data_IF_529651002270
#
_entry.id   IF_529651002270
#
_cell.length_a   1.000
_cell.length_b   1.000
_cell.length_c   1.000
_cell.angle_alpha   90.00
_cell.angle_beta   90.00
_cell.angle_gamma   90.00
#
_symmetry.space_group_name_H-M   'P 1'
#
loop_
_entity.id
_entity.type
_entity.pdbx_description
1 polymer ?
#
# COMPACT_ATOMS: atom_id res chain seq x y z
N UNK A 1 5.64 -6.28 -10.97
CA UNK A 1 4.52 -7.56 -11.31
C UNK A 1 3.22 -7.48 -11.47
N UNK A 2 3.37 -7.94 -12.82
CA UNK A 2 1.44 -7.59 -13.04
C UNK A 2 1.07 -8.83 -14.63
N UNK A 3 0.62 -8.69 -15.35
CA UNK A 3 0.16 -9.39 -16.67
C UNK A 3 0.13 -8.76 -17.62
N UNK A 4 0.21 -9.64 -18.87
CA UNK A 4 -0.12 -9.58 -20.43
C UNK A 4 -1.28 -10.33 -20.28
N UNK A 5 -2.30 -9.55 -20.95
CA UNK A 5 -3.72 -9.97 -21.38
C UNK A 5 -3.77 -11.14 -22.24
N UNK A 6 -4.20 -12.45 -21.88
CA UNK A 6 -4.67 -13.44 -23.22
C UNK A 6 -5.83 -13.45 -23.08
N UNK A 7 -6.36 -15.05 -23.76
CA UNK A 7 -7.46 -14.96 -24.01
C UNK A 7 -8.17 -15.40 -22.59
N UNK A 8 -9.37 -16.02 -22.45
CA UNK A 8 -10.36 -16.22 -21.51
C UNK A 8 -10.04 -15.83 -19.63
N UNK A 9 -9.62 -14.16 -20.01
CA UNK A 9 -9.26 -13.49 -18.93
C UNK A 9 -8.34 -14.13 -18.17
N UNK A 10 -7.31 -14.63 -19.04
CA UNK A 10 -6.31 -14.73 -18.00
C UNK A 10 -5.17 -14.17 -19.04
N UNK A 11 -3.99 -13.72 -17.86
CA UNK A 11 -2.50 -13.32 -18.99
C UNK A 11 -1.58 -13.87 -18.12
N UNK A 12 -0.31 -13.69 -19.32
CA UNK A 12 1.19 -13.80 -19.14
C UNK A 12 1.60 -13.30 -17.53
N UNK A 13 1.84 -13.87 -16.21
CA UNK A 13 2.49 -12.58 -15.24
C UNK A 13 3.88 -12.29 -16.44
N UNK A 14 4.11 -10.86 -15.81
CA UNK A 14 5.17 -10.29 -16.20
C UNK A 14 6.06 -9.78 -14.80
N UNK A 15 7.25 -9.88 -14.83
CA UNK A 15 8.16 -9.03 -13.92
C UNK A 15 8.77 -8.08 -14.38
N UNK A 16 9.01 -6.70 -13.62
CA UNK A 16 9.58 -6.01 -13.83
C UNK A 16 11.17 -5.55 -12.92
N UNK A 17 12.48 -6.19 -12.87
CA UNK A 17 13.10 -5.49 -12.18
C UNK A 17 13.68 -4.75 -11.87
N UNK A 18 13.60 -3.85 -10.81
CA UNK A 18 14.50 -2.75 -10.02
C UNK A 18 15.53 -2.35 -11.04
N UNK A 19 16.68 -3.69 -11.27
CA UNK A 19 17.64 -3.21 -11.51
C UNK A 19 17.76 -3.50 -13.44
N UNK A 20 16.80 -4.21 -13.72
CA UNK A 20 16.61 -4.07 -15.38
C UNK A 20 15.61 -2.87 -15.85
N UNK A 21 16.07 -2.85 -17.23
CA UNK A 21 15.14 -1.99 -18.04
C UNK A 21 13.56 -2.37 -18.40
N UNK A 22 13.93 -3.66 -18.42
CA UNK A 22 12.88 -3.89 -18.78
C UNK A 22 11.76 -5.13 -18.51
N UNK A 23 10.73 -5.47 -18.81
CA UNK A 23 10.13 -6.13 -18.02
C UNK A 23 10.21 -7.65 -18.89
N UNK A 24 10.42 -8.53 -17.83
CA UNK A 24 10.39 -10.29 -18.01
C UNK A 24 8.96 -10.85 -18.31
N UNK A 25 8.64 -11.53 -19.23
CA UNK A 25 7.29 -12.28 -19.34
C UNK A 25 7.62 -13.82 -18.61
N UNK A 26 6.60 -14.48 -18.09
CA UNK A 26 6.58 -15.82 -17.94
C UNK A 26 5.68 -15.89 -18.62
N UNK A 27 6.28 -17.56 -18.48
CA UNK A 27 4.59 -18.71 -19.52
C UNK A 27 3.56 -18.91 -18.24
N UNK A 28 3.80 -18.58 -16.88
CA UNK A 28 2.97 -18.54 -15.91
C UNK A 28 1.79 -17.71 -16.26
N UNK A 29 0.43 -18.59 -16.48
CA UNK A 29 -0.87 -17.53 -16.75
C UNK A 29 -1.51 -17.42 -15.35
N UNK A 30 -2.18 -16.74 -15.00
CA UNK A 30 -2.69 -15.77 -13.78
C UNK A 30 -4.47 -15.00 -14.31
N UNK A 31 -5.15 -14.84 -13.45
CA UNK A 31 -6.14 -14.56 -13.55
C UNK A 31 -5.87 -12.90 -13.91
N UNK A 32 -6.63 -12.43 -14.84
CA UNK A 32 -6.37 -10.49 -15.37
C UNK A 32 -7.07 -9.82 -14.23
N UNK A 33 -8.36 -10.47 -13.60
CA UNK A 33 -9.18 -9.53 -12.26
C UNK A 33 -7.98 -9.23 -10.90
N UNK A 34 -7.16 -10.42 -10.94
CA UNK A 34 -5.74 -9.70 -9.72
C UNK A 34 -4.56 -8.49 -10.59
N UNK A 35 -5.31 -7.82 -11.71
CA UNK A 35 -3.83 -7.17 -11.72
C UNK A 35 -4.94 -5.93 -12.44
N UNK A 36 -6.07 -5.85 -13.15
CA UNK A 36 -6.62 -5.37 -14.37
C UNK A 36 -7.84 -4.86 -13.79
N UNK A 37 -8.75 -3.93 -13.14
CA UNK A 37 -9.52 -3.42 -12.69
C UNK A 37 -10.34 -3.31 -13.98
N UNK A 38 -10.56 -3.86 -14.77
CA UNK A 38 -11.27 -3.97 -16.17
C UNK A 38 -12.05 -5.12 -16.06
N UNK A 39 -11.23 -6.15 -15.97
CA UNK A 39 -11.67 -7.36 -15.12
C UNK A 39 -12.18 -7.91 -13.94
N UNK A 40 -12.43 -6.95 -13.24
CA UNK A 40 -12.99 -7.50 -11.74
C UNK A 40 -14.80 -7.80 -12.17
N UNK A 41 -14.58 -8.71 -11.62
CA UNK A 41 -15.94 -9.50 -12.04
C UNK A 41 -17.50 -8.60 -10.85
N UNK A 42 -16.87 -7.89 -10.29
CA UNK A 42 -17.44 -6.98 -8.89
C UNK A 42 -17.59 -7.86 -7.55
N UNK A 43 -16.86 -9.36 -7.68
CA UNK A 43 -16.90 -10.65 -6.76
C UNK A 43 -16.20 -10.64 -6.15
N UNK A 44 -14.91 -10.04 -6.55
CA UNK A 44 -13.62 -10.50 -5.67
C UNK A 44 -12.07 -8.99 -5.46
N UNK A 45 -12.26 -8.87 -4.31
CA UNK A 45 -12.18 -7.50 -3.63
C UNK A 45 -10.52 -7.99 -3.56
N UNK A 46 -9.51 -7.04 -4.39
CA UNK A 46 -8.17 -7.66 -3.88
C UNK A 46 -8.02 -6.62 -2.45
N UNK A 47 -7.33 -7.46 -1.39
CA UNK A 47 -7.26 -6.35 -0.05
C UNK A 47 -6.13 -6.24 0.18
N UNK A 48 -4.84 -6.87 -0.50
CA UNK A 48 -3.78 -6.27 -0.39
C UNK A 48 -2.89 -7.48 -1.32
N UNK A 49 -1.19 -7.24 -1.13
CA UNK A 49 -0.42 -8.01 -1.72
C UNK A 49 0.69 -8.29 -0.87
N UNK A 50 1.81 -9.22 -0.46
CA UNK A 50 3.18 -8.97 0.37
C UNK A 50 3.75 -10.15 -0.21
N UNK A 51 5.06 -10.01 -0.66
CA UNK A 51 6.02 -11.05 -1.27
C UNK A 51 5.67 -12.43 -2.48
N UNK A 52 4.47 -11.75 -3.41
CA UNK A 52 3.84 -12.56 -4.26
C UNK A 52 2.47 -13.16 -4.17
N UNK A 53 2.28 -13.03 -2.33
CA UNK A 53 0.75 -13.48 -2.42
C UNK A 53 0.51 -12.85 -2.74
N UNK A 54 -1.44 -12.35 -2.65
CA UNK A 54 -2.36 -11.66 -2.88
C UNK A 54 -3.32 -12.30 -1.78
N UNK A 55 -4.13 -11.12 -1.04
CA UNK A 55 -5.51 -11.33 0.25
C UNK A 55 -6.29 -11.14 -0.82
N UNK A 56 -7.45 -11.86 -1.26
CA UNK A 56 -8.53 -11.93 -1.61
C UNK A 56 -10.08 -11.87 -0.37
N UNK A 57 -11.19 -11.49 -1.11
CA UNK A 57 -12.24 -11.36 -0.72
C UNK A 57 -12.92 -11.56 -1.11
N UNK A 58 -13.74 -12.48 -1.61
CA UNK A 58 -15.01 -12.68 -2.34
C UNK A 58 -16.43 -12.70 -1.85
N UNK A 59 -17.20 -12.71 -2.66
CA UNK A 59 -18.62 -12.35 -2.27
C UNK A 59 -18.90 -13.72 -1.08
N UNK A 60 -18.57 -14.47 -0.87
CA UNK A 60 -18.97 -15.28 0.19
C UNK A 60 -18.74 -15.01 1.62
N UNK A 61 -17.84 -13.59 1.72
CA UNK A 61 -16.78 -13.11 2.88
C UNK A 61 -15.92 -13.71 3.75
N UNK A 62 -15.32 -14.58 2.40
CA UNK A 62 -13.93 -15.50 3.03
C UNK A 62 -13.33 -15.13 2.28
N UNK A 63 -12.35 -14.42 3.27
CA UNK A 63 -10.99 -13.88 2.80
C UNK A 63 -9.88 -15.11 2.32
N UNK A 64 -9.04 -15.40 1.67
CA UNK A 64 -8.39 -15.87 0.96
C UNK A 64 -6.87 -15.17 0.26
N UNK A 65 -6.22 -16.02 0.94
CA UNK A 65 -4.62 -15.98 0.51
C UNK A 65 -4.34 -16.94 -0.63
N UNK A 66 -3.99 -16.14 -2.09
CA UNK A 66 -3.48 -17.13 -3.08
C UNK A 66 -1.81 -16.59 -3.54
N UNK A 67 -1.32 -17.22 -4.12
CA UNK A 67 0.49 -17.47 -4.66
C UNK A 67 0.00 -16.48 -6.20
N UNK A 68 -0.96 -16.72 -7.16
CA UNK A 68 -0.40 -16.31 -8.28
C UNK A 68 0.35 -15.48 -8.86
N UNK A 69 0.51 -14.66 -8.22
CA UNK A 69 1.40 -13.32 -8.29
C UNK A 69 3.04 -14.11 -8.04
N UNK A 70 3.34 -15.26 -7.19
CA UNK A 70 4.76 -15.69 -7.16
C UNK A 70 5.52 -16.07 -8.53
N UNK A 71 6.04 -16.02 -8.82
CA UNK A 71 6.99 -16.04 -10.22
C UNK A 71 7.04 -17.95 -9.93
N UNK A 72 7.76 -18.38 -8.64
CA UNK A 72 8.06 -20.22 -9.00
C UNK A 72 6.85 -20.73 -8.35
N UNK A 73 5.57 -20.30 -7.81
CA UNK A 73 4.25 -21.13 -7.74
C UNK A 73 3.91 -21.63 -9.06
N UNK A 74 3.12 -22.74 -8.88
CA UNK A 74 2.60 -23.67 -9.46
C UNK A 74 1.18 -23.02 -10.86
N UNK A 75 1.46 -22.74 -11.99
CA UNK A 75 0.22 -22.45 -12.77
C UNK A 75 -0.73 -23.62 -12.69
N UNK A 76 -0.66 -24.45 -12.48
CA UNK A 76 -1.49 -25.82 -12.59
C UNK A 76 -2.13 -25.73 -11.62
N UNK A 77 -1.79 -25.95 -10.39
CA UNK A 77 -1.79 -26.02 -8.79
C UNK A 77 -0.95 -24.81 -8.07
N UNK A 78 -1.81 -23.34 -8.01
CA UNK A 78 -1.62 -22.57 -7.00
C UNK A 78 -2.04 -22.81 -5.92
N UNK A 79 -1.39 -22.22 -5.16
CA UNK A 79 -1.68 -22.21 -3.65
C UNK A 79 -2.99 -21.45 -3.22
N UNK A 80 -4.18 -21.71 -2.79
CA UNK A 80 -5.65 -21.00 -2.13
C UNK A 80 -5.45 -21.26 -0.98
N UNK A 81 -5.34 -20.69 0.45
CA UNK A 81 -5.74 -21.02 1.34
C UNK A 81 -6.89 -19.45 2.22
N UNK A 82 -8.10 -21.00 2.08
CA UNK A 82 -9.12 -19.35 2.74
C UNK A 82 -8.53 -19.59 4.36
N UNK A 83 -8.47 -18.59 4.69
CA UNK A 83 -8.76 -18.06 6.35
C UNK A 83 -10.46 -18.18 6.74
N UNK A 84 -10.09 -18.55 7.93
CA UNK A 84 -11.57 -18.92 8.72
C UNK A 84 -12.18 -17.54 8.54
N UNK A 85 -13.60 -17.70 8.77
CA UNK A 85 -14.61 -15.68 8.52
C UNK A 85 -14.12 -15.23 9.68
N UNK A 86 -13.11 -14.50 9.41
CA UNK A 86 -13.71 -13.44 10.00
C UNK A 86 -14.68 -12.65 11.09
N UNK A 87 -15.30 -13.55 12.07
CA UNK A 87 -15.60 -12.58 13.25
C UNK A 87 -15.02 -11.43 12.96
N UNK A 88 -15.40 -10.31 13.11
CA UNK A 88 -15.03 -9.02 12.88
C UNK A 88 -14.24 -8.28 13.77
N UNK A 89 -13.83 -9.22 14.89
CA UNK A 89 -12.93 -8.94 15.78
C UNK A 89 -11.73 -9.27 15.17
N UNK A 90 -10.83 -7.81 14.51
CA UNK A 90 -9.74 -8.11 14.04
C UNK A 90 -8.37 -8.52 14.50
N UNK A 91 -7.90 -9.64 14.54
CA UNK A 91 -6.45 -9.74 15.41
C UNK A 91 -5.54 -9.57 15.18
N UNK A 92 -4.99 -7.91 15.36
CA UNK A 92 -3.45 -7.78 15.12
C UNK A 92 -2.49 -7.98 15.91
N UNK A 93 -0.89 -7.99 15.28
CA UNK A 93 -0.27 -8.18 15.69
C UNK A 93 0.86 -7.02 15.91
N UNK A 94 0.84 -6.73 16.92
CA UNK A 94 1.99 -5.45 17.44
C UNK A 94 3.14 -5.63 16.36
N UNK A 95 3.65 -4.65 15.97
CA UNK A 95 5.00 -4.77 15.62
C UNK A 95 5.83 -4.62 16.84
N UNK A 96 6.89 -5.30 16.61
CA UNK A 96 8.29 -5.07 17.87
C UNK A 96 7.61 -4.94 19.06
N UNK A 97 7.29 -5.98 19.56
CA UNK A 97 7.26 -6.47 21.41
C UNK A 97 8.26 -7.39 21.25
N UNK A 98 8.98 -7.83 22.42
CA UNK A 98 10.03 -8.35 23.42
C UNK A 98 8.70 -9.71 22.97
N UNK A 99 7.48 -9.67 23.22
CA UNK A 99 6.38 -10.94 22.97
C UNK A 99 5.46 -10.28 21.77
N UNK A 100 5.14 -10.91 20.49
CA UNK A 100 4.31 -10.35 19.60
C UNK A 100 2.82 -11.13 20.41
N UNK A 101 1.67 -10.21 21.13
CA UNK A 101 0.73 -10.44 21.46
C UNK A 101 -0.08 -10.39 20.76
N UNK A 102 -1.32 -11.47 20.49
CA UNK A 102 -2.65 -10.76 19.61
C UNK A 102 -3.92 -10.42 20.49
N UNK A 103 -4.27 -9.03 19.98
CA UNK A 103 -5.16 -8.00 20.75
C UNK A 103 -6.48 -8.03 19.70
N UNK A 104 -7.69 -9.20 20.19
CA UNK A 104 -8.79 -8.75 19.09
C UNK A 104 -9.76 -7.46 19.61
N UNK A 105 -10.07 -6.59 18.14
CA UNK A 105 -10.74 -5.58 18.29
C UNK A 105 -11.98 -5.95 17.66
N UNK A 106 -13.51 -5.56 18.25
CA UNK A 106 -14.39 -5.39 17.05
C UNK A 106 -14.99 -4.30 16.08
N UNK A 107 -14.79 -4.96 14.80
CA UNK A 107 -14.91 -3.58 13.64
C UNK A 107 -16.23 -3.39 13.69
N UNK A 108 -17.33 -2.32 13.82
CA UNK A 108 -18.42 -2.08 13.72
C UNK A 108 -18.77 -1.64 12.43
N UNK A 109 -18.26 -1.74 11.20
CA UNK A 109 -18.77 -1.46 9.96
C UNK A 109 -17.68 -2.07 8.74
N UNK A 110 -18.37 -2.68 7.74
CA UNK A 110 -17.66 -3.16 6.71
C UNK A 110 -17.44 -2.06 5.55
N UNK A 111 -17.91 -0.81 5.77
CA UNK A 111 -17.81 0.15 5.03
C UNK A 111 -16.23 0.69 4.66
N UNK A 112 -15.24 0.00 5.40
CA UNK A 112 -13.94 1.17 5.80
C UNK A 112 -13.21 0.55 4.04
N UNK A 113 -13.25 1.69 3.06
CA UNK A 113 -13.10 1.91 1.58
C UNK A 113 -11.50 1.11 1.91
N UNK A 114 -11.35 0.47 0.43
CA UNK A 114 -10.38 -0.34 0.02
C UNK A 114 -9.07 0.85 -0.16
N UNK A 115 -8.69 1.68 0.51
CA UNK A 115 -8.39 2.97 0.44
C UNK A 115 -7.75 3.19 1.88
N UNK A 116 -7.31 2.45 2.99
CA UNK A 116 -6.85 2.37 3.75
C UNK A 116 -5.79 1.36 4.43
N UNK A 117 -4.12 0.92 3.93
CA UNK A 117 -3.80 0.05 4.11
C UNK A 117 -3.41 -0.08 5.99
N UNK A 118 -3.36 1.31 6.42
CA UNK A 118 -3.46 1.28 7.72
C UNK A 118 -4.54 1.56 8.53
N UNK A 119 -5.37 0.21 9.49
CA UNK A 119 -6.47 1.01 10.02
C UNK A 119 -5.87 1.51 11.73
N UNK A 120 -6.38 2.55 11.46
CA UNK A 120 -6.46 3.40 13.05
C UNK A 120 -7.97 4.17 13.18
N UNK A 121 -8.20 3.60 14.54
CA UNK A 121 -10.30 4.01 15.13
C UNK A 121 -9.95 5.27 15.52
N UNK A 122 -11.04 6.37 14.50
CA UNK A 122 -11.55 7.07 14.84
C UNK A 122 -12.42 7.14 15.94
N UNK A 123 -12.69 7.95 16.86
CA UNK A 123 -14.00 8.42 17.92
C UNK A 123 -13.55 9.68 18.48
N UNK A 124 -13.52 10.58 17.32
CA UNK A 124 -14.39 11.66 17.92
C UNK A 124 -15.24 12.28 16.53
N UNK A 125 -16.12 12.54 16.43
CA UNK A 125 -16.73 13.61 15.91
C UNK A 125 -17.94 13.93 16.52
N UNK A 126 -18.62 15.42 17.03
CA UNK A 126 -19.71 15.54 17.97
C UNK A 126 -20.84 15.38 17.44
N UNK A 127 -21.23 14.74 18.10
CA UNK A 127 -22.67 14.73 18.65
C UNK A 127 -24.02 13.87 18.49
N UNK A 128 -24.88 13.18 19.74
CA UNK A 128 -26.11 12.84 19.76
C UNK A 128 -25.95 11.02 19.66
N UNK A 129 -26.24 10.78 20.71
CA UNK A 129 -26.93 9.60 20.80
C UNK A 129 -26.65 8.23 21.93
N UNK A 130 -27.30 8.37 22.86
CA UNK A 130 -27.58 7.63 24.34
C UNK A 130 -26.73 5.94 23.48
N UNK A 131 -25.93 4.77 24.26
CA UNK A 131 -25.29 3.64 24.38
C UNK A 131 -24.64 3.06 25.01
N UNK A 132 -24.59 2.95 26.31
CA UNK A 132 -23.38 1.89 27.08
C UNK A 132 -23.75 0.59 26.46
N UNK A 133 -22.10 -0.15 26.48
CA UNK A 133 -22.32 -1.13 26.77
C UNK A 133 -21.01 -1.19 27.44
N UNK A 134 -20.77 -2.04 28.89
CA UNK A 134 -19.33 -2.13 29.27
C UNK A 134 -18.54 -3.75 28.69
N UNK A 135 -17.45 -3.79 28.88
CA UNK A 135 -16.90 -5.08 28.58
C UNK A 135 -15.31 -5.38 28.19
N UNK A 136 -14.81 -5.15 28.95
CA UNK A 136 -13.38 -5.91 28.74
C UNK A 136 -11.96 -4.84 28.40
N UNK A 137 -11.01 -4.64 29.51
CA UNK A 137 -9.93 -4.37 29.46
C UNK A 137 -9.85 -3.61 27.50
N UNK A 138 -9.73 -2.47 27.70
CA UNK A 138 -9.38 -1.26 26.81
C UNK A 138 -7.94 -1.30 26.59
N UNK A 139 -7.29 -2.02 24.97
CA UNK A 139 -6.32 -1.65 24.40
C UNK A 139 -5.99 -0.15 24.61
N UNK A 140 -5.02 0.14 25.30
CA UNK A 140 -4.59 1.56 25.13
C UNK A 140 -4.32 2.16 23.64
N UNK A 141 -5.14 2.44 22.85
CA UNK A 141 -4.76 2.69 21.34
C UNK A 141 -3.83 3.88 21.48
N UNK A 142 -2.92 4.17 21.54
CA UNK A 142 -1.78 5.36 20.65
C UNK A 142 -2.43 5.96 20.18
N UNK A 143 -2.43 7.11 20.20
CA UNK A 143 -3.21 8.19 19.60
C UNK A 143 -1.75 8.77 18.82
N UNK A 144 -1.44 8.44 17.87
CA UNK A 144 -0.28 8.86 16.70
C UNK A 144 -0.46 10.66 16.48
N UNK A 145 0.34 11.07 17.24
CA UNK A 145 0.57 12.68 17.22
C UNK A 145 1.64 13.16 16.50
N UNK A 146 0.91 14.12 15.60
CA UNK A 146 1.39 14.46 14.15
C UNK A 146 2.45 15.98 15.08
N UNK A 147 3.89 15.68 14.18
CA UNK A 147 4.45 17.03 15.03
C UNK A 147 5.48 17.67 13.93
N UNK A 148 6.04 18.92 14.44
CA UNK A 148 6.15 19.27 12.88
C UNK A 148 5.85 19.87 11.81
N UNK A 149 4.39 19.80 11.73
CA UNK A 149 3.47 20.54 10.27
C UNK A 149 3.55 21.98 10.32
N UNK A 150 4.63 22.52 11.24
CA UNK A 150 4.22 23.53 11.13
C UNK A 150 4.84 24.47 9.74
N UNK A 151 5.25 24.44 8.45
CA UNK A 151 6.02 24.59 7.55
C UNK A 151 4.96 24.94 6.06
N UNK A 152 3.98 23.89 5.95
CA UNK A 152 3.06 23.96 4.62
C UNK A 152 2.63 25.44 4.36
N UNK A 153 2.44 25.80 3.25
CA UNK A 153 1.76 27.51 2.64
C UNK A 153 0.33 26.44 2.28
N UNK A 154 -0.51 28.04 2.70
CA UNK A 154 -1.58 27.79 2.84
C UNK A 154 -2.64 27.23 1.85
N UNK A 155 -2.08 27.34 0.44
CA UNK A 155 -1.98 26.73 -1.11
C UNK A 155 -1.86 25.63 -0.82
N UNK A 156 -1.23 24.71 0.03
CA UNK A 156 -0.87 23.46 -0.36
C UNK A 156 -2.04 22.66 0.75
N UNK A 157 -2.06 23.37 1.78
CA UNK A 157 -3.13 22.70 2.50
C UNK A 157 -4.51 22.60 1.96
N UNK A 158 -5.03 24.07 1.40
CA UNK A 158 -6.07 23.86 0.73
C UNK A 158 -6.60 22.55 -0.55
N UNK A 159 -5.05 22.11 -1.02
CA UNK A 159 -4.61 21.04 -2.20
C UNK A 159 -5.06 20.22 -1.59
N UNK A 160 -4.22 19.42 -0.26
CA UNK A 160 -4.42 18.58 0.50
C UNK A 160 -6.14 18.10 0.89
N UNK A 161 -6.49 19.11 1.67
CA UNK A 161 -8.16 19.30 2.43
C UNK A 161 -8.69 18.93 1.07
N UNK A 162 -8.61 18.99 -0.10
CA UNK A 162 -9.48 18.65 -1.93
C UNK A 162 -9.16 16.98 -2.06
N UNK A 163 -8.08 16.68 -2.02
CA UNK A 163 -7.69 15.20 -1.95
C UNK A 163 -8.31 14.27 -1.36
N UNK A 164 -8.51 13.06 -1.79
CA UNK A 164 -8.93 11.27 -0.93
C UNK A 164 -7.17 11.32 -0.32
N UNK A 165 -7.28 10.67 0.78
CA UNK A 165 -5.72 10.54 1.44
C UNK A 165 -5.66 9.12 1.78
N UNK A 166 -4.03 8.33 1.01
CA UNK A 166 -4.15 6.98 1.67
C UNK A 166 -2.96 7.09 2.32
N UNK A 167 -3.21 6.19 3.33
CA UNK A 167 -1.87 6.01 4.49
C UNK A 167 -1.13 4.92 4.10
N UNK A 168 -0.03 4.94 4.43
CA UNK A 168 0.78 3.88 3.94
C UNK A 168 1.45 3.83 5.51
N UNK A 169 1.61 2.81 5.86
CA UNK A 169 2.78 2.19 6.90
C UNK A 169 4.21 1.74 6.36
N UNK A 170 5.24 2.18 6.89
CA UNK A 170 6.38 1.61 5.91
C UNK A 170 7.21 1.45 6.70
N UNK A 171 8.25 0.05 6.69
CA UNK A 171 9.26 -0.26 7.29
C UNK A 171 10.51 -0.53 6.69
N UNK A 172 11.60 0.11 6.84
CA UNK A 172 12.77 0.06 6.29
C UNK A 172 13.35 -1.13 7.07
N UNK A 173 13.46 -2.16 6.45
CA UNK A 173 14.38 -3.48 7.22
C UNK A 173 16.11 -3.11 7.19
N UNK A 174 16.47 -2.33 6.76
CA UNK A 174 17.88 -2.26 6.77
C UNK A 174 18.30 -1.62 8.11
N UNK A 175 17.29 -0.16 8.24
CA UNK A 175 17.72 1.07 9.04
C UNK A 175 16.58 0.45 10.17
N UNK A 176 16.07 -0.52 10.38
CA UNK A 176 14.82 -0.28 11.29
C UNK A 176 13.41 0.74 11.38
N UNK A 177 14.05 1.78 10.80
CA UNK A 177 12.83 3.03 11.02
C UNK A 177 11.71 2.90 10.17
N UNK A 178 10.70 3.15 10.81
CA UNK A 178 9.17 2.58 10.30
C UNK A 178 8.84 4.41 9.61
N UNK A 179 8.03 4.86 8.77
CA UNK A 179 7.17 5.81 8.34
C UNK A 179 5.99 5.67 8.15
N UNK A 180 5.56 6.45 8.50
CA UNK A 180 4.09 7.01 7.92
C UNK A 180 4.07 7.69 6.59
N UNK A 181 3.19 7.33 5.49
CA UNK A 181 3.56 8.01 4.57
C UNK A 181 1.95 7.95 4.27
N UNK A 182 1.68 9.75 3.94
CA UNK A 182 -0.01 9.94 3.34
C UNK A 182 0.25 10.74 2.03
N UNK A 183 -0.02 9.86 1.19
CA UNK A 183 -0.60 10.08 -0.06
C UNK A 183 -2.14 11.02 -0.34
N UNK A 184 -1.93 12.05 -0.91
CA UNK A 184 -3.01 12.88 -1.13
C UNK A 184 -3.21 12.68 -2.89
N UNK A 185 -4.57 12.25 -3.28
CA UNK A 185 -5.09 11.50 -4.64
C UNK A 185 -6.03 12.54 -5.01
N UNK A 186 -6.21 12.92 -6.35
CA UNK A 186 -7.37 13.28 -7.07
C UNK A 186 -7.72 12.42 -8.19
N UNK A 187 -9.38 12.42 -8.66
CA UNK A 187 -9.89 11.49 -10.07
C UNK A 187 -9.34 12.64 -10.92
N UNK A 188 -8.40 12.20 -12.01
CA UNK A 188 -8.56 13.05 -13.25
C UNK A 188 -8.30 11.88 -14.48
N UNK A 189 -8.25 12.93 -15.00
CA UNK A 189 -9.10 11.81 -17.02
C UNK A 189 -7.38 10.99 -17.45
N UNK A 190 -7.25 9.84 -18.45
CA UNK A 190 -5.87 9.82 -18.80
C UNK A 190 -6.14 10.21 -20.45
N UNK A 191 -5.27 10.23 -20.96
CA UNK A 191 -5.69 10.30 -22.34
C UNK A 191 -6.60 9.75 -23.29
N UNK A 192 -6.83 8.61 -23.22
CA UNK A 192 -8.43 8.20 -23.52
C UNK A 192 -9.88 8.59 -22.59
N UNK A 193 -9.47 9.84 -22.04
CA UNK A 193 -10.95 10.24 -21.06
C UNK A 193 -11.46 8.79 -19.79
N UNK A 194 -10.44 8.18 -19.75
CA UNK A 194 -10.52 6.98 -18.33
C UNK A 194 -10.68 7.68 -17.20
N UNK A 195 -11.31 7.93 -16.53
CA UNK A 195 -10.97 8.25 -14.80
C UNK A 195 -10.18 7.61 -14.46
N UNK A 196 -9.04 8.30 -13.94
CA UNK A 196 -7.83 7.61 -13.06
C UNK A 196 -7.53 8.61 -11.61
N UNK A 197 -6.62 7.80 -10.93
CA UNK A 197 -6.87 8.54 -9.38
C UNK A 197 -5.11 8.56 -9.78
N UNK A 198 -4.93 9.74 -9.62
CA UNK A 198 -3.71 10.26 -9.39
C UNK A 198 -2.91 11.09 -8.07
N UNK A 199 -1.65 11.11 -7.88
CA UNK A 199 -1.13 11.76 -6.80
C UNK A 199 -1.03 13.42 -6.98
N UNK A 200 -1.07 13.91 -5.95
CA UNK A 200 -1.10 15.09 -6.08
C UNK A 200 -0.26 16.17 -5.37
N UNK A 201 0.26 15.51 -3.92
CA UNK A 201 0.61 15.83 -2.73
C UNK A 201 1.30 14.07 -2.19
N UNK A 202 1.80 14.80 -1.47
CA UNK A 202 2.81 13.41 -0.57
C UNK A 202 3.48 13.77 0.94
N UNK A 203 2.94 13.19 1.99
CA UNK A 203 4.27 13.57 3.11
C UNK A 203 4.62 12.80 3.72
N UNK A 204 5.56 12.52 4.28
CA UNK A 204 6.33 11.48 4.73
C UNK A 204 6.76 11.94 6.48
N UNK A 205 6.60 11.22 7.32
CA UNK A 205 6.37 11.21 8.62
C UNK A 205 7.60 10.23 9.14
N UNK A 206 8.86 10.30 9.81
CA UNK A 206 9.32 9.51 10.47
C UNK A 206 8.51 9.10 11.97
N UNK A 207 8.46 7.65 12.21
CA UNK A 207 8.01 7.36 13.41
C UNK A 207 8.97 7.33 14.22
N UNK A 208 9.11 8.01 15.43
CA UNK A 208 10.11 7.92 17.04
C UNK A 208 9.41 7.07 17.69
N UNK A 209 10.37 6.36 18.69
CA UNK A 209 10.69 5.26 19.89
C UNK A 209 9.23 5.60 20.22
N UNK A 210 8.73 6.85 20.82
CA UNK A 210 7.11 6.53 21.45
C UNK A 210 6.02 6.21 20.33
N UNK A 211 6.42 6.73 19.24
CA UNK A 211 5.28 6.22 17.98
C UNK A 211 4.79 7.45 17.19
N UNK A 212 5.41 8.51 17.50
CA UNK A 212 4.81 9.49 17.22
C UNK A 212 5.22 9.90 15.55
N UNK A 213 4.35 10.49 14.99
CA UNK A 213 4.75 10.69 13.85
C UNK A 213 5.14 12.02 13.24
N UNK A 214 6.52 11.88 12.99
CA UNK A 214 7.79 13.26 12.98
C UNK A 214 7.65 13.45 11.45
N UNK A 215 6.92 14.64 10.94
CA UNK A 215 6.77 15.19 9.51
C UNK A 215 8.74 15.43 9.38
N UNK A 216 8.82 14.58 8.48
CA UNK A 216 10.53 14.46 7.56
C UNK A 216 10.52 14.54 6.15
N UNK A 217 11.58 15.38 5.37
CA UNK A 217 12.39 15.80 4.43
C UNK A 217 13.20 15.11 3.67
N UNK A 218 13.98 14.17 5.05
CA UNK A 218 15.33 13.81 4.76
C UNK A 218 14.57 11.98 5.46
N UNK A 219 14.76 10.97 4.18
CA UNK A 219 14.86 9.18 4.25
C UNK A 219 16.01 9.33 4.70
N UNK A 220 16.95 9.81 4.76
CA UNK A 220 18.66 9.36 4.63
C UNK A 220 18.74 8.61 3.76
N UNK A 221 19.53 7.84 3.03
CA UNK A 221 20.35 6.87 2.10
C UNK A 221 19.07 6.34 1.29
N UNK A 222 17.09 6.21 1.73
CA UNK A 222 16.12 5.07 1.46
C UNK A 222 15.86 5.79 0.16
N UNK A 223 15.59 5.06 -0.66
CA UNK A 223 13.90 4.91 -1.78
C UNK A 223 13.25 4.35 -1.15
N UNK A 224 12.14 4.40 -1.11
CA UNK A 224 10.72 3.85 -0.98
C UNK A 224 10.03 3.72 -2.07
N UNK A 225 9.71 2.74 -1.96
CA UNK A 225 7.95 2.11 -3.04
C UNK A 225 6.67 1.92 -2.42
N UNK A 226 5.95 2.72 -3.09
CA UNK A 226 4.39 2.75 -2.74
C UNK A 226 4.02 1.76 -3.92
N UNK A 227 2.84 0.32 -3.78
CA UNK A 227 2.35 0.30 -4.95
C UNK A 227 1.39 -0.59 -4.91
N UNK A 228 0.54 -1.50 -5.04
CA UNK A 228 -0.64 -2.21 -5.32
C UNK A 228 -0.05 -3.02 -3.91
N UNK A 229 1.09 -3.92 -3.99
CA UNK A 229 1.85 -4.32 -2.89
C UNK A 229 2.23 -3.58 -1.50
N UNK A 230 2.64 -4.20 -0.48
CA UNK A 230 3.16 -3.86 0.59
C UNK A 230 4.49 -3.28 0.27
N UNK A 231 4.48 -1.56 0.95
CA UNK A 231 5.19 -0.46 0.34
C UNK A 231 6.31 -1.25 1.09
N UNK A 232 7.70 -0.57 0.92
CA UNK A 232 9.07 -0.87 1.11
C UNK A 232 10.28 0.27 1.18
N UNK A 233 10.91 0.14 1.69
CA UNK A 233 12.50 1.00 1.50
C UNK A 233 13.52 0.24 0.94
N UNK A 234 14.26 0.55 0.39
CA UNK A 234 15.73 0.18 0.10
C UNK A 234 16.64 1.36 0.37
N UNK A 235 17.76 1.27 0.61
CA UNK A 235 19.05 2.06 0.79
C UNK A 235 19.43 2.27 -0.87
N UNK A 236 19.29 3.71 -1.35
CA UNK A 236 19.58 3.95 -2.58
C UNK A 236 20.71 3.39 -2.90
N UNK A 237 21.93 3.70 -1.87
CA UNK A 237 23.03 3.17 -2.57
C UNK A 237 23.98 1.74 -2.72
N UNK A 238 22.61 1.14 -2.69
CA UNK A 238 22.56 -0.39 -2.83
C UNK A 238 22.19 -0.54 -4.51
N UNK A 239 21.84 0.82 -4.83
CA UNK A 239 21.11 0.88 -6.87
C UNK A 239 22.11 2.18 -7.30
N UNK A 240 23.29 1.87 -7.82
CA UNK A 240 23.76 3.01 -7.96
C UNK A 240 23.64 3.76 -9.50
N UNK A 241 22.99 5.16 -9.54
CA UNK A 241 22.47 5.38 -10.85
C UNK A 241 21.23 4.82 -11.48
N UNK A 242 20.78 4.66 -10.33
CA UNK A 242 19.46 4.01 -10.69
C UNK A 242 18.30 4.21 -9.95
N UNK A 243 18.74 4.49 -8.37
CA UNK A 243 18.02 5.30 -7.33
C UNK A 243 18.65 6.02 -6.56
N UNK A 244 17.79 6.88 -6.26
CA UNK A 244 18.08 8.22 -5.87
C UNK A 244 17.51 8.60 -3.87
N UNK A 245 18.12 9.12 -3.05
CA UNK A 245 18.14 9.05 -1.47
C UNK A 245 16.45 9.87 -1.48
N UNK A 246 15.84 9.77 -0.78
CA UNK A 246 14.22 10.94 -0.42
C UNK A 246 13.66 10.54 -1.62
N UNK A 247 13.61 9.40 -2.49
CA UNK A 247 12.62 9.32 -3.49
C UNK A 247 11.43 8.33 -3.25
N UNK A 248 10.32 8.76 -2.88
CA UNK A 248 8.95 7.46 -3.11
C UNK A 248 8.54 7.62 -4.46
N UNK A 249 8.79 6.41 -4.79
CA UNK A 249 8.40 5.58 -6.09
C UNK A 249 7.19 4.51 -6.12
N UNK A 250 6.14 5.78 -6.81
CA UNK A 250 4.63 5.32 -7.10
C UNK A 250 4.76 4.58 -8.27
N UNK A 251 4.43 3.30 -7.97
CA UNK A 251 3.57 2.05 -9.30
C UNK A 251 2.32 1.95 -8.52
N UNK A 252 1.27 2.18 -9.13
CA UNK A 252 0.08 1.74 -9.46
C UNK A 252 -0.94 1.88 -10.84
N UNK A 253 -2.20 0.66 -10.29
CA UNK A 253 -2.75 0.45 -12.06
C UNK A 253 -3.06 2.23 -12.47
N UNK A 254 -2.92 2.87 -11.63
CA UNK A 254 -3.70 4.17 -13.16
C UNK A 254 -2.48 4.82 -13.14
N UNK A 255 -1.06 4.96 -12.21
CA UNK A 255 -0.12 5.90 -11.99
C UNK A 255 1.34 5.34 -11.87
N UNK A 256 2.40 5.57 -12.84
CA UNK A 256 3.40 5.30 -12.28
C UNK A 256 4.52 7.03 -11.68
N UNK A 257 4.75 7.03 -11.13
CA UNK A 257 5.93 8.25 -10.69
C UNK A 257 6.61 8.45 -9.78
N UNK A 258 7.69 9.15 -9.87
CA UNK A 258 8.66 9.47 -8.75
C UNK A 258 8.33 10.93 -7.88
N UNK A 259 8.48 10.97 -6.85
CA UNK A 259 8.55 12.61 -5.85
C UNK A 259 9.84 12.01 -5.46
N UNK A 260 10.49 13.25 -5.43
CA UNK A 260 11.82 13.86 -4.61
C UNK A 260 10.93 14.65 -3.04
N UNK A 261 10.89 14.10 -1.89
CA UNK A 261 10.62 14.63 -0.70
C UNK A 261 11.50 15.75 -0.04
N UNK A 262 12.80 16.09 -0.55
CA UNK A 262 13.64 17.11 -0.15
C UNK A 262 13.70 18.23 0.31
N UNK A 263 12.70 18.80 -1.18
CA UNK A 263 12.48 19.64 -1.01
C UNK A 263 10.48 20.30 -1.65
N UNK A 264 10.17 21.05 -0.50
CA UNK A 264 8.47 21.55 -0.37
C UNK A 264 8.84 22.96 -1.20
N UNK A 265 7.46 23.06 -2.37
CA UNK A 265 6.86 22.38 -3.20
C UNK A 265 7.87 21.06 -3.95
N UNK A 266 7.56 19.78 -3.75
CA UNK A 266 8.26 18.92 -4.73
C UNK A 266 7.82 19.16 -6.27
N UNK A 267 8.34 18.65 -7.31
CA UNK A 267 7.93 18.28 -8.18
C UNK A 267 7.53 16.87 -8.28
N UNK A 268 6.24 16.57 -9.11
CA UNK A 268 5.90 14.89 -9.00
C UNK A 268 5.96 14.58 -10.53
N UNK A 269 6.96 13.91 -10.76
CA UNK A 269 6.77 13.31 -12.26
C UNK A 269 6.09 11.92 -12.37
N UNK A 270 4.68 11.86 -12.91
CA UNK A 270 4.49 10.64 -13.15
C UNK A 270 3.56 10.70 -14.59
N UNK A 271 3.10 9.38 -14.69
CA UNK A 271 2.96 8.84 -16.16
C UNK A 271 1.20 8.57 -16.01
N UNK A 272 0.08 8.46 -16.47
CA UNK A 272 -1.18 7.97 -16.14
C UNK A 272 -0.61 6.47 -17.14
N UNK A 273 -1.89 5.80 -16.28
CA UNK A 273 -2.32 4.28 -16.82
C UNK A 273 -2.89 4.16 -17.59
N UNK A 274 -3.43 3.11 -18.09
CA UNK A 274 -3.69 2.09 -16.94
C UNK A 274 -2.09 1.28 -17.43
N UNK A 275 -1.51 0.29 -16.15
CA UNK A 275 -0.22 -0.03 -16.32
C UNK A 275 -0.28 -1.24 -15.87
N UNK A 276 0.53 -2.33 -16.85
CA UNK A 276 0.67 -3.63 -16.34
C UNK A 276 0.95 -4.04 -15.50
N UNK A 277 2.48 -3.60 -14.67
CA UNK A 277 3.25 -4.38 -13.38
C UNK A 277 2.93 -3.37 -12.31
N UNK A 278 1.04 -3.30 -11.78
CA UNK A 278 1.35 -2.45 -10.48
C UNK A 278 1.76 -3.01 -9.32
N UNK A 279 2.22 -4.21 -9.24
CA UNK A 279 2.99 -4.61 -7.70
C UNK A 279 4.33 -5.00 -8.00
N UNK A 280 5.14 -4.20 -7.06
CA UNK A 280 6.17 -4.44 -6.38
C UNK A 280 6.48 -5.40 -5.36
N UNK A 281 7.43 -6.08 -5.33
CA UNK A 281 8.18 -7.38 -4.90
C UNK A 281 9.54 -6.31 -3.69
N UNK A 282 9.59 -6.12 -2.87
CA UNK A 282 10.77 -5.98 -1.76
C UNK A 282 12.19 -6.80 -2.64
N UNK A 283 13.38 -6.29 -3.09
CA UNK A 283 14.65 -7.54 -3.32
C UNK A 283 14.27 -8.48 -2.27
N UNK A 284 14.37 -9.85 -3.23
CA UNK A 284 14.62 -11.31 -2.42
C UNK A 284 15.74 -11.41 -2.09
N UNK A 285 16.66 -11.40 -1.06
CA UNK A 285 17.94 -12.71 -0.33
C UNK A 285 17.68 -13.13 -1.40
N UNK A 286 17.86 -13.42 -2.87
CA UNK A 286 18.69 -14.78 -3.61
C UNK A 286 19.91 -15.51 -2.66
N UNK A 287 19.85 -15.73 -1.96
CA UNK A 287 21.65 -16.27 -1.65
C UNK A 287 22.08 -16.94 -2.96
N UNK A 288 22.44 -16.54 -2.99
CA UNK A 288 23.86 -17.50 -4.18
C UNK A 288 24.72 -18.27 -3.74
#
# INVERSE_FOLDING_TARGET
MGAIPSENGLGRLEVAYANQRSVTDLDKMIPLELVFKEYDDEKTLTIGASHGWIATLKEDGILRLVDDLNPVASDANPKRIPLPPLDLSSAFCKPAGQSPEWTNIKIENPCFCSSSRVMFSDLEDTSSGHGTLAGSDDPKLHKVQFQNLTKLHMATRELMDSCFTIEHLVESRPTRETFLVKQYKKTAKNKEGVDIMKTEFLMVFKLDDEGNAVYTQDMGDLAMFLSMSEPFCVPASSFPGSMFRNNVIIYDYDEMGIVDVSDIPFYLHSVSGPHSVPYQIPPQDIEN
#
